data_IF_801213953243
#
_entry.id   IF_801213953243
#
_cell.length_a   1.000
_cell.length_b   1.000
_cell.length_c   1.000
_cell.angle_alpha   90.00
_cell.angle_beta   90.00
_cell.angle_gamma   90.00
#
_symmetry.space_group_name_H-M   'P 1'
#
loop_
_entity.id
_entity.type
_entity.pdbx_description
1 polymer ?
#
# COMPACT_ATOMS: atom_id res chain seq x y z
N UNK A 1 -15.04 11.45 13.81
CA UNK A 1 -14.89 10.15 12.50
C UNK A 1 -13.28 9.69 13.37
N UNK A 2 -13.04 8.20 13.59
CA UNK A 2 -11.88 7.83 14.00
C UNK A 2 -11.01 8.06 12.90
N UNK A 3 -9.69 8.27 12.40
CA UNK A 3 -8.96 8.31 11.85
C UNK A 3 -8.45 7.28 11.03
N UNK A 4 -8.85 6.10 11.55
CA UNK A 4 -8.67 4.56 10.82
C UNK A 4 -9.91 4.44 9.74
N UNK A 5 -10.98 4.62 9.77
CA UNK A 5 -12.51 4.87 9.26
C UNK A 5 -11.95 5.38 8.02
N UNK A 6 -11.34 7.16 8.26
CA UNK A 6 -10.87 8.29 7.31
C UNK A 6 -10.36 7.48 6.57
N UNK A 7 -9.00 6.61 6.85
CA UNK A 7 -8.13 6.27 5.64
C UNK A 7 -8.66 5.06 4.95
N UNK A 8 -9.22 4.03 5.25
CA UNK A 8 -9.81 3.03 5.04
C UNK A 8 -10.99 3.61 3.85
N UNK A 9 -11.73 4.23 4.04
CA UNK A 9 -13.05 5.29 3.55
C UNK A 9 -12.11 6.06 2.32
N UNK A 10 -11.15 6.56 2.25
CA UNK A 10 -10.26 7.06 1.03
C UNK A 10 -9.97 5.76 0.49
N UNK A 11 -9.06 4.58 1.04
CA UNK A 11 -9.35 3.70 -0.32
C UNK A 11 -10.07 3.17 -0.65
N UNK A 12 -11.14 2.73 -0.13
CA UNK A 12 -12.57 2.85 -1.21
C UNK A 12 -12.79 3.51 -1.60
N UNK A 13 -12.92 5.16 -1.95
CA UNK A 13 -13.13 6.01 -3.21
C UNK A 13 -11.97 5.44 -4.09
N UNK A 14 -12.86 5.16 -5.23
CA UNK A 14 -12.54 4.19 -6.48
C UNK A 14 -11.05 4.96 -6.94
N UNK A 15 -10.78 6.13 -7.25
CA UNK A 15 -9.43 7.42 -7.42
C UNK A 15 -8.18 6.91 -6.89
N UNK A 16 -8.03 6.15 -5.39
CA UNK A 16 -7.44 6.29 -5.15
C UNK A 16 -6.13 4.96 -4.91
N UNK A 17 -7.21 3.65 -5.14
CA UNK A 17 -6.91 2.15 -5.60
C UNK A 17 -6.19 2.39 -6.78
N UNK A 18 -6.75 3.59 -8.15
CA UNK A 18 -6.10 3.59 -9.60
C UNK A 18 -5.11 4.28 -9.18
N UNK A 19 -4.67 5.21 -8.57
CA UNK A 19 -3.34 5.87 -7.76
C UNK A 19 -2.36 5.02 -8.02
N UNK A 20 -2.43 3.98 -6.54
CA UNK A 20 -1.57 3.01 -6.22
C UNK A 20 -0.98 2.77 -7.26
N UNK A 21 -2.25 2.01 -8.11
CA UNK A 21 -1.62 0.64 -8.98
C UNK A 21 -0.73 1.71 -10.09
N UNK A 22 -1.34 2.96 -10.42
CA UNK A 22 -0.33 3.90 -11.31
C UNK A 22 1.04 3.94 -10.86
N UNK A 23 1.27 4.00 -9.22
CA UNK A 23 2.07 4.04 -8.70
C UNK A 23 3.51 2.59 -9.30
N UNK A 24 2.81 1.89 -8.46
CA UNK A 24 2.90 0.25 -8.57
C UNK A 24 3.33 -0.07 -9.72
N UNK A 25 2.61 0.68 -10.99
CA UNK A 25 3.54 0.35 -12.26
C UNK A 25 4.63 1.05 -12.83
N UNK A 26 4.87 2.10 -12.00
CA UNK A 26 5.70 3.06 -12.27
C UNK A 26 7.07 2.72 -11.41
N UNK A 27 6.95 2.33 -10.58
CA UNK A 27 7.85 1.39 -9.85
C UNK A 27 8.45 -0.10 -10.63
N UNK A 28 7.42 -0.91 -10.58
CA UNK A 28 7.55 -2.24 -11.32
C UNK A 28 8.87 -2.84 -10.44
N UNK A 29 8.93 -3.13 -8.95
CA UNK A 29 10.00 -3.78 -8.40
C UNK A 29 9.92 -5.19 -9.02
N UNK A 30 11.85 -5.59 -9.48
CA UNK A 30 11.63 -7.24 -9.80
C UNK A 30 11.67 -8.00 -8.77
N UNK A 31 11.33 -8.70 -9.25
CA UNK A 31 10.73 -10.14 -8.47
C UNK A 31 11.70 -10.48 -7.06
N UNK A 32 11.56 -10.94 -5.90
CA UNK A 32 12.40 -11.00 -4.79
C UNK A 32 13.12 -9.97 -4.31
N UNK A 33 13.22 -8.64 -5.13
CA UNK A 33 13.51 -7.20 -4.45
C UNK A 33 12.68 -7.39 -3.02
N UNK A 34 13.73 -6.47 -2.40
CA UNK A 34 12.80 -5.94 -1.10
C UNK A 34 11.81 -4.60 -0.97
N UNK A 35 11.59 -4.11 -0.42
CA UNK A 35 10.37 -3.40 -0.77
C UNK A 35 10.22 -2.95 0.91
N UNK A 36 10.45 -1.64 0.95
CA UNK A 36 9.76 -0.92 2.65
C UNK A 36 8.83 0.57 1.96
N UNK A 37 7.53 0.25 2.49
CA UNK A 37 6.65 0.98 2.16
C UNK A 37 6.57 1.42 3.69
N UNK A 38 6.49 3.00 3.67
CA UNK A 38 6.44 3.45 4.73
C UNK A 38 5.42 5.14 5.05
N UNK A 39 4.31 5.01 5.91
CA UNK A 39 3.05 5.17 5.96
C UNK A 39 2.55 4.68 5.25
N UNK A 40 2.01 3.03 5.26
CA UNK A 40 1.69 2.03 4.53
C UNK A 40 0.36 2.19 4.82
N UNK A 41 -0.25 3.02 5.67
CA UNK A 41 -1.97 3.16 6.38
C UNK A 41 -2.28 1.52 5.84
N UNK A 42 -3.56 1.21 5.89
CA UNK A 42 -3.87 -0.28 5.20
C UNK A 42 -3.14 -1.45 4.75
N UNK A 43 -1.68 -0.85 3.84
CA UNK A 43 -0.94 -1.45 3.43
C UNK A 43 -1.49 -2.20 2.06
N UNK A 44 -2.26 -1.32 1.01
CA UNK A 44 -2.86 -1.70 -0.24
C UNK A 44 -1.46 -2.01 -1.26
N UNK A 45 -0.37 -0.57 -1.32
CA UNK A 45 0.67 -1.09 -1.84
C UNK A 45 1.40 -1.89 -1.72
N UNK A 46 1.66 -2.42 -0.40
CA UNK A 46 1.96 -3.32 0.02
C UNK A 46 1.89 -4.66 -0.40
N UNK A 47 0.33 -5.19 -0.61
CA UNK A 47 -0.24 -6.05 -0.91
C UNK A 47 -0.27 -6.03 -2.46
N UNK A 48 -0.19 -4.90 -2.89
CA UNK A 48 0.20 -4.83 -4.59
C UNK A 48 1.60 -5.32 -4.89
N UNK A 49 2.55 -4.33 -4.31
CA UNK A 49 3.84 -5.51 -4.79
C UNK A 49 4.20 -6.85 -4.58
N UNK A 50 3.10 -7.13 -3.46
CA UNK A 50 3.58 -8.77 -2.79
C UNK A 50 2.92 -9.69 -3.88
N UNK A 51 1.95 -9.23 -4.62
CA UNK A 51 1.09 -9.67 -5.35
C UNK A 51 0.99 -9.89 -6.77
N UNK A 52 1.29 -8.89 -7.51
CA UNK A 52 1.59 -8.44 -8.78
C UNK A 52 2.99 -8.59 -9.22
N UNK A 53 4.35 -7.88 -8.22
CA UNK A 53 5.65 -8.01 -8.73
C UNK A 53 6.32 -9.05 -7.88
N UNK A 54 5.71 -10.48 -7.12
CA UNK A 54 6.20 -10.64 -6.50
C UNK A 54 7.54 -10.26 -5.55
N UNK A 55 7.12 -9.12 -4.87
CA UNK A 55 8.38 -8.52 -4.60
C UNK A 55 8.19 -8.89 -2.96
N UNK A 56 9.13 -9.11 -1.79
CA UNK A 56 9.63 -8.91 -0.30
C UNK A 56 8.87 -7.83 -0.19
N UNK A 57 7.73 -7.36 -0.05
CA UNK A 57 7.41 -5.84 0.50
C UNK A 57 6.70 -6.36 1.95
N UNK A 58 7.35 -4.90 2.73
CA UNK A 58 6.77 -5.09 4.22
C UNK A 58 6.67 -3.39 4.24
N UNK A 59 5.44 -3.22 4.93
CA UNK A 59 5.32 -1.87 5.43
C UNK A 59 5.16 -1.64 7.15
N UNK A 60 5.53 -0.26 7.23
CA UNK A 60 5.52 0.41 8.06
C UNK A 60 4.62 1.08 8.77
N UNK A 61 3.94 1.76 9.73
CA UNK A 61 3.06 3.07 10.32
C UNK A 61 2.80 3.12 11.76
N UNK A 62 2.58 4.61 11.82
CA UNK A 62 2.97 5.11 13.24
C UNK A 62 1.87 4.91 13.71
N UNK A 63 0.58 4.72 13.07
CA UNK A 63 -0.52 4.29 13.79
C UNK A 63 -1.26 2.85 13.74
N UNK A 64 -1.04 2.32 15.14
CA UNK A 64 -0.80 0.83 15.16
C UNK A 64 -2.26 -0.28 15.04
N UNK A 65 -3.59 0.86 15.00
CA UNK A 65 -4.56 0.24 14.20
C UNK A 65 -5.30 0.42 12.57
N UNK A 66 -3.72 0.81 12.15
CA UNK A 66 -4.08 0.77 10.54
C UNK A 66 -2.80 -0.59 10.19
N UNK A 67 -2.17 -0.89 11.03
CA UNK A 67 -1.25 -1.77 10.44
C UNK A 67 -1.67 -3.81 10.86
#
# INVERSE_FOLDING_TARGET
>A
MDQGEYYISMQTQTGWATILESFARFVAPPAGSRVLDVGTGPGALVKMFREQYQAEAFGVDANPLLM
#
